data_IF_389982037529
#
_entry.id   IF_389982037529
#
_cell.length_a   1.000
_cell.length_b   1.000
_cell.length_c   1.000
_cell.angle_alpha   90.00
_cell.angle_beta   90.00
_cell.angle_gamma   90.00
#
_symmetry.space_group_name_H-M   'P 1'
#
loop_
_entity.id
_entity.type
_entity.pdbx_description
1 polymer ?
#
# COMPACT_ATOMS: atom_id res chain seq x y z
N UNK A 1 24.41 -1.17 -8.75
CA UNK A 1 23.95 -2.36 -7.93
C UNK A 1 22.40 -2.30 -8.76
N UNK A 2 22.15 -3.23 -9.61
CA UNK A 2 21.00 -3.23 -10.46
C UNK A 2 20.01 -3.74 -9.29
N UNK A 3 18.36 -3.07 -9.24
CA UNK A 3 17.15 -3.49 -8.33
C UNK A 3 16.53 -4.75 -9.05
N UNK A 4 16.82 -6.09 -7.73
CA UNK A 4 16.20 -7.16 -7.94
C UNK A 4 15.28 -7.27 -8.92
N UNK A 5 14.19 -6.01 -8.85
CA UNK A 5 13.17 -6.03 -8.81
C UNK A 5 12.82 -5.45 -10.14
N UNK A 6 13.48 -4.51 -10.91
CA UNK A 6 13.21 -3.36 -11.89
C UNK A 6 12.92 -3.93 -13.28
N UNK A 7 13.37 -4.88 -13.36
CA UNK A 7 12.18 -5.90 -14.31
C UNK A 7 11.05 -6.76 -14.30
N UNK A 8 11.01 -7.01 -13.39
CA UNK A 8 9.51 -7.81 -12.77
C UNK A 8 8.52 -6.90 -13.34
N UNK A 9 7.32 -8.16 -13.68
CA UNK A 9 5.67 -7.82 -13.94
C UNK A 9 5.12 -8.96 -13.87
N UNK A 10 3.59 -8.58 -13.92
CA UNK A 10 2.66 -9.34 -13.49
C UNK A 10 2.09 -10.13 -14.84
N UNK A 11 2.24 -11.38 -15.05
CA UNK A 11 1.57 -12.45 -16.26
C UNK A 11 0.19 -11.96 -15.87
N UNK A 12 -0.13 -11.60 -17.60
CA UNK A 12 -1.34 -11.59 -18.36
C UNK A 12 -1.92 -10.27 -17.76
N UNK A 13 -1.30 -8.91 -17.60
CA UNK A 13 -1.45 -7.82 -17.46
C UNK A 13 -0.27 -6.43 -17.65
N UNK A 14 -0.97 -5.67 -17.74
CA UNK A 14 0.05 -4.36 -18.09
C UNK A 14 1.04 -3.64 -17.02
N UNK A 15 0.66 -4.93 -15.66
CA UNK A 15 1.24 -4.29 -14.34
C UNK A 15 3.03 -4.76 -14.52
N UNK A 16 4.07 -3.54 -14.56
CA UNK A 16 5.20 -3.46 -14.07
C UNK A 16 5.78 -3.06 -13.15
N UNK A 17 6.85 -3.59 -12.67
CA UNK A 17 8.03 -2.69 -11.47
C UNK A 17 7.49 -1.65 -11.27
N UNK A 18 7.25 -0.83 -10.21
CA UNK A 18 7.31 0.82 -10.31
C UNK A 18 8.19 0.81 -8.87
N UNK A 19 8.22 0.20 -7.89
CA UNK A 19 8.71 0.95 -6.39
C UNK A 19 8.38 -0.35 -5.24
N UNK A 20 9.22 -0.14 -4.25
CA UNK A 20 9.22 -0.26 -3.24
C UNK A 20 7.94 0.24 -1.96
N UNK A 21 7.22 -0.35 -1.21
CA UNK A 21 5.94 -0.29 -0.38
C UNK A 21 7.01 -0.64 0.67
N UNK A 22 6.69 -0.32 1.89
CA UNK A 22 6.69 -0.71 2.99
C UNK A 22 7.05 -2.16 3.50
N UNK A 23 5.80 -3.12 3.31
CA UNK A 23 5.89 -4.33 3.14
C UNK A 23 5.26 -5.28 2.13
N UNK A 24 6.25 -4.83 0.84
CA UNK A 24 5.65 -5.11 -0.65
C UNK A 24 6.05 -4.56 -1.55
N UNK A 25 5.95 -5.21 -3.01
CA UNK A 25 6.39 -4.81 -4.18
C UNK A 25 5.23 -3.74 -4.52
N UNK A 26 5.46 -2.60 -5.41
CA UNK A 26 4.70 -2.11 -6.23
C UNK A 26 4.99 -2.16 -7.81
N UNK A 27 3.45 -2.66 -8.33
CA UNK A 27 3.41 -3.13 -9.58
C UNK A 27 2.66 -1.43 -10.42
N UNK A 28 2.74 -0.94 -11.41
CA UNK A 28 1.70 -0.42 -11.83
C UNK A 28 1.28 -0.46 -13.00
N UNK A 29 0.49 -0.13 -13.28
CA UNK A 29 -0.38 -0.02 -14.81
C UNK A 29 -0.81 1.19 -14.83
N UNK A 30 0.23 2.56 -16.43
CA UNK A 30 0.50 3.51 -16.15
C UNK A 30 -0.89 3.76 -16.67
N UNK A 31 -1.10 2.95 -18.23
CA UNK A 31 -2.65 3.00 -18.93
C UNK A 31 -3.85 3.11 -18.01
N UNK A 32 -4.23 2.25 -17.32
CA UNK A 32 -4.77 2.31 -16.58
C UNK A 32 -5.26 2.93 -14.96
N UNK A 33 -3.88 3.44 -14.55
CA UNK A 33 -4.16 4.58 -14.10
C UNK A 33 -3.73 3.52 -11.78
N UNK A 34 -3.32 2.39 -12.10
CA UNK A 34 -3.41 1.61 -10.97
C UNK A 34 -2.14 1.11 -10.78
N UNK A 35 -2.28 0.70 -9.73
CA UNK A 35 -0.89 0.13 -8.51
C UNK A 35 -2.02 -1.39 -8.60
N UNK A 36 -0.80 -2.17 -8.04
CA UNK A 36 -1.10 -3.81 -7.63
C UNK A 36 0.06 -3.80 -6.64
N UNK A 37 0.07 -3.94 -5.22
CA UNK A 37 1.02 -4.51 -4.48
C UNK A 37 0.74 -5.83 -4.16
N UNK A 38 1.73 -6.35 -4.31
CA UNK A 38 2.20 -8.17 -3.81
C UNK A 38 3.23 -8.11 -2.93
N UNK A 39 2.89 -8.18 -1.53
CA UNK A 39 4.17 -8.33 -0.84
C UNK A 39 5.10 -9.50 -0.96
N UNK A 40 6.22 -9.29 0.00
CA UNK A 40 6.89 -9.85 -0.52
C UNK A 40 7.97 -10.88 0.39
N UNK A 41 8.36 -12.00 0.22
CA UNK A 41 8.98 -13.19 0.65
C UNK A 41 9.88 -13.06 1.59
N UNK A 42 11.13 -11.53 1.54
CA UNK A 42 11.49 -11.44 2.63
C UNK A 42 11.30 -11.31 3.73
N UNK A 43 10.03 -11.48 4.02
CA UNK A 43 9.27 -11.35 5.42
C UNK A 43 8.73 -12.53 5.74
N UNK A 44 8.99 -13.14 6.88
CA UNK A 44 7.95 -13.99 7.38
C UNK A 44 6.47 -14.38 7.29
N UNK A 45 6.28 -15.02 6.83
CA UNK A 45 4.86 -15.09 6.05
C UNK A 45 3.83 -14.83 6.99
N UNK A 46 3.66 -15.19 8.18
CA UNK A 46 2.55 -14.57 9.28
C UNK A 46 2.59 -13.63 9.54
N UNK A 47 3.67 -12.76 9.57
CA UNK A 47 3.45 -10.82 9.77
C UNK A 47 3.29 -10.82 8.32
N UNK A 48 3.56 -11.02 7.51
CA UNK A 48 2.96 -10.56 6.16
C UNK A 48 1.52 -10.71 6.34
N UNK A 49 0.80 -11.78 5.86
CA UNK A 49 -0.38 -12.07 6.46
C UNK A 49 -1.00 -11.34 7.45
N UNK A 50 -0.55 -10.91 8.28
CA UNK A 50 -1.07 -10.10 9.24
C UNK A 50 -1.32 -8.70 9.24
N UNK A 51 -0.04 -8.14 8.33
CA UNK A 51 0.00 -6.69 8.08
C UNK A 51 -1.25 -6.52 6.44
N UNK A 52 -0.96 -7.22 5.89
CA UNK A 52 -1.84 -7.80 4.90
C UNK A 52 -3.53 -7.37 4.98
N UNK A 53 -3.67 -8.69 6.21
CA UNK A 53 -5.04 -8.44 6.58
C UNK A 53 -5.66 -7.21 7.54
N UNK A 54 -4.43 -6.54 8.23
CA UNK A 54 -5.19 -5.45 8.99
C UNK A 54 -4.97 -3.99 8.05
N UNK A 55 -4.12 -4.02 6.93
CA UNK A 55 -4.31 -3.30 5.69
C UNK A 55 -5.49 -3.21 4.62
N UNK A 56 -6.05 -4.64 4.74
CA UNK A 56 -7.38 -4.79 3.50
C UNK A 56 -8.43 -4.45 4.33
N UNK A 57 -8.50 -4.42 5.94
CA UNK A 57 -9.48 -4.58 6.74
C UNK A 57 -9.76 -2.63 6.79
N UNK A 58 -8.31 -1.93 7.07
CA UNK A 58 -8.63 -0.41 7.12
C UNK A 58 -9.17 0.35 5.89
N UNK A 59 -8.76 -0.40 4.70
CA UNK A 59 -9.55 -0.44 3.15
C UNK A 59 -10.49 -0.34 3.59
N UNK A 60 -11.38 -1.45 3.96
CA UNK A 60 -12.98 -2.19 3.99
C UNK A 60 -13.75 -0.84 5.11
N UNK A 61 -12.68 -0.23 5.92
CA UNK A 61 -13.54 1.03 6.99
C UNK A 61 -13.79 1.57 6.23
N UNK A 62 -12.61 2.12 5.37
CA UNK A 62 -12.40 3.86 4.82
C UNK A 62 -13.01 3.70 3.95
N UNK A 63 -13.61 2.97 3.13
CA UNK A 63 -14.25 2.80 1.67
C UNK A 63 -15.82 3.29 2.25
N UNK A 64 -16.55 2.62 3.63
CA UNK A 64 -17.31 2.59 4.02
C UNK A 64 -18.15 4.06 4.87
N UNK A 65 -16.82 4.53 4.99
CA UNK A 65 -17.02 5.65 5.52
C UNK A 65 -17.37 7.39 4.59
N UNK A 66 -18.16 7.87 4.91
CA UNK A 66 -18.29 8.99 4.28
C UNK A 66 -17.54 9.99 4.32
N UNK A 67 -16.70 10.09 5.51
CA UNK A 67 -15.96 11.28 5.97
C UNK A 67 -14.05 11.29 5.61
N UNK A 68 -13.99 10.05 5.40
CA UNK A 68 -12.90 9.47 4.57
C UNK A 68 -12.43 8.78 3.67
N UNK A 69 -13.13 8.16 2.92
CA UNK A 69 -13.65 7.11 1.71
C UNK A 69 -12.68 8.40 0.39
N UNK A 70 -13.20 9.70 0.53
CA UNK A 70 -12.63 10.41 -0.53
C UNK A 70 -11.08 10.58 -0.26
N UNK A 71 -10.60 10.71 1.04
CA UNK A 71 -9.48 10.56 1.19
C UNK A 71 -8.54 9.28 1.29
N UNK A 72 -8.99 8.05 0.56
CA UNK A 72 -8.04 6.99 0.58
C UNK A 72 -8.00 7.07 -1.39
N UNK A 73 -7.32 6.00 -1.58
CA UNK A 73 -6.90 5.29 -3.06
C UNK A 73 -8.61 4.94 -3.54
N UNK A 74 -9.11 5.45 -5.02
CA UNK A 74 -10.27 4.48 -5.19
C UNK A 74 -9.93 3.32 -5.64
N UNK A 75 -10.93 2.21 -6.66
CA UNK A 75 -10.80 1.59 -7.14
C UNK A 75 -9.96 0.41 -6.15
N UNK A 76 -9.79 -0.04 -5.11
CA UNK A 76 -9.58 -0.88 -4.21
C UNK A 76 -10.40 -2.47 -4.49
N UNK A 77 -9.29 -3.31 -4.60
CA UNK A 77 -9.72 -4.63 -4.63
C UNK A 77 -9.01 -5.82 -4.36
N UNK A 78 -9.26 -6.73 -3.72
CA UNK A 78 -8.57 -8.18 -2.94
C UNK A 78 -8.59 -8.63 -4.34
N UNK A 79 -6.91 -9.31 -4.47
CA UNK A 79 -7.07 -10.09 -6.05
C UNK A 79 -6.67 -11.78 -5.47
N UNK A 80 -6.92 -12.59 -6.26
CA UNK A 80 -6.53 -13.49 -6.15
C UNK A 80 -5.06 -14.16 -6.21
N UNK A 81 -4.32 -15.06 -6.55
CA UNK A 81 -3.11 -15.71 -6.44
C UNK A 81 -2.22 -14.97 -8.05
N UNK A 82 -1.51 -14.11 -8.04
CA UNK A 82 -0.58 -13.40 -8.72
C UNK A 82 0.33 -14.36 -9.26
N UNK A 83 1.33 -14.34 -10.43
CA UNK A 83 1.93 -14.77 -11.00
C UNK A 83 2.90 -13.72 -11.74
N UNK A 84 4.49 -13.51 -11.48
CA UNK A 84 5.12 -12.90 -11.22
C UNK A 84 6.62 -13.46 -12.10
N UNK A 85 6.91 -12.38 -13.18
CA UNK A 85 7.67 -13.23 -14.33
C UNK A 85 9.25 -11.92 -14.25
N UNK A 86 10.11 -12.60 -14.57
CA UNK A 86 11.60 -11.41 -14.62
C UNK A 86 11.18 -10.82 -16.17
N UNK A 87 12.08 -10.28 -16.58
CA UNK A 87 12.94 -9.56 -18.12
C UNK A 87 13.05 -11.01 -18.86
N UNK A 88 13.28 -11.96 -18.64
CA UNK A 88 13.48 -13.12 -19.16
C UNK A 88 12.51 -14.20 -19.59
N UNK A 89 11.17 -13.40 -18.67
CA UNK A 89 9.75 -14.14 -18.76
C UNK A 89 9.95 -15.78 -17.68
N UNK A 90 10.93 -16.13 -17.06
CA UNK A 90 11.07 -16.90 -16.20
C UNK A 90 10.33 -16.48 -14.54
N UNK A 91 9.82 -17.59 -14.41
CA UNK A 91 8.75 -17.38 -12.95
C UNK A 91 9.57 -17.07 -11.79
N UNK A 92 9.14 -15.97 -10.89
CA UNK A 92 9.85 -15.51 -10.09
C UNK A 92 8.60 -15.09 -8.89
N UNK A 93 8.00 -15.91 -9.11
CA UNK A 93 6.69 -15.31 -7.83
C UNK A 93 7.21 -16.20 -6.35
N UNK A 94 8.08 -16.91 -6.58
CA UNK A 94 8.62 -17.29 -5.38
C UNK A 94 9.11 -16.52 -4.10
N UNK A 95 9.49 -15.01 -4.85
CA UNK A 95 10.48 -13.91 -4.23
C UNK A 95 8.59 -13.25 -3.38
N UNK A 96 7.72 -13.51 -3.80
CA UNK A 96 6.46 -12.62 -3.14
C UNK A 96 5.56 -13.69 -2.43
N UNK A 97 4.57 -13.16 -1.89
CA UNK A 97 3.35 -13.70 -1.24
C UNK A 97 2.40 -13.40 -1.97
N UNK A 98 2.10 -14.73 -2.92
CA UNK A 98 1.41 -14.17 -4.83
C UNK A 98 0.09 -14.04 -3.91
N UNK A 99 -0.81 -14.51 -3.29
CA UNK A 99 -2.07 -14.50 -2.87
C UNK A 99 -2.33 -13.42 -1.74
N UNK A 100 -0.91 -12.88 -1.78
CA UNK A 100 -1.10 -11.13 -0.71
C UNK A 100 -1.10 -9.92 -1.81
N UNK A 101 -2.28 -10.34 -2.32
CA UNK A 101 -2.40 -8.83 -3.38
C UNK A 101 -3.32 -8.27 -2.91
N UNK A 102 -3.57 -6.68 -3.54
CA UNK A 102 -4.76 -6.18 -3.88
C UNK A 102 -4.07 -4.91 -4.99
N UNK A 103 -5.03 -4.66 -5.39
CA UNK A 103 -5.18 -3.58 -6.09
C UNK A 103 -6.29 -2.22 -5.82
N UNK A 104 -5.17 -1.14 -6.38
CA UNK A 104 -6.12 0.72 -6.09
C UNK A 104 -5.72 1.60 -7.30
N UNK A 105 -6.32 2.63 -6.83
CA UNK A 105 -6.07 3.86 -7.67
C UNK A 105 -4.19 4.03 -7.63
N UNK A 106 -3.30 4.46 -8.72
CA UNK A 106 -2.07 5.03 -8.67
C UNK A 106 -2.22 6.51 -8.57
N UNK A 107 -1.63 7.37 -7.17
CA UNK A 107 -1.76 8.50 -6.62
C UNK A 107 -0.64 9.38 -8.00
N UNK A 108 -0.82 9.61 -8.58
CA UNK A 108 0.38 10.59 -9.37
C UNK A 108 0.56 11.68 -8.40
N UNK A 109 0.99 12.00 -7.27
CA UNK A 109 1.26 12.96 -6.42
C UNK A 109 2.61 12.24 -5.56
N UNK A 110 3.33 13.31 -4.96
CA UNK A 110 4.91 13.25 -4.24
C UNK A 110 3.63 12.90 -2.43
N UNK A 111 4.12 11.61 -1.89
CA UNK A 111 3.82 11.34 -0.80
C UNK A 111 4.72 11.83 0.12
N UNK A 112 4.58 12.09 1.62
CA UNK A 112 5.18 12.82 2.61
C UNK A 112 4.57 11.84 3.80
N UNK A 113 5.97 11.43 4.64
CA UNK A 113 5.04 10.77 5.98
C UNK A 113 4.42 11.74 6.95
N UNK A 114 3.23 11.22 7.77
CA UNK A 114 2.47 12.36 8.61
C UNK A 114 3.60 12.44 9.49
N UNK A 115 4.45 11.88 9.80
CA UNK A 115 5.34 12.73 10.93
C UNK A 115 6.31 13.44 10.27
N UNK A 116 6.28 13.98 9.25
CA UNK A 116 6.66 15.08 8.52
C UNK A 116 5.85 16.45 8.53
N UNK A 117 4.64 16.29 8.86
CA UNK A 117 3.64 17.00 8.64
C UNK A 117 3.45 17.67 10.08
N UNK A 118 3.26 18.88 10.06
CA UNK A 118 3.65 20.38 11.02
C UNK A 118 2.01 19.08 12.19
N UNK A 119 2.31 19.23 13.41
CA UNK A 119 1.21 18.28 14.53
C UNK A 119 0.18 18.86 14.63
N UNK A 120 -0.35 20.07 14.32
CA UNK A 120 -1.61 20.45 13.79
C UNK A 120 -2.62 19.67 12.76
N UNK A 121 -1.72 19.61 11.58
CA UNK A 121 -2.33 19.25 10.24
C UNK A 121 -2.08 17.59 10.65
N UNK A 122 -0.72 16.71 11.01
CA UNK A 122 -1.08 15.32 11.25
C UNK A 122 -1.97 15.16 12.47
N UNK A 123 -2.14 15.26 13.72
CA UNK A 123 -3.37 14.99 14.58
C UNK A 123 -4.55 15.51 13.82
N UNK A 124 -5.01 16.39 13.16
CA UNK A 124 -6.54 16.14 12.56
C UNK A 124 -6.35 14.94 11.56
N UNK A 125 -5.90 14.76 10.78
CA UNK A 125 -5.88 13.79 9.68
C UNK A 125 -5.92 12.20 10.66
N UNK A 126 -5.42 12.14 11.51
CA UNK A 126 -4.86 10.93 12.03
C UNK A 126 -6.41 10.84 13.35
N UNK A 127 -6.88 11.97 13.72
CA UNK A 127 -8.32 11.57 14.35
C UNK A 127 -9.17 11.58 13.35
N UNK A 128 -9.41 11.98 12.36
CA UNK A 128 -10.66 11.31 11.27
C UNK A 128 -10.53 9.72 11.07
N UNK A 129 -9.22 9.33 10.92
CA UNK A 129 -9.10 7.97 10.75
C UNK A 129 -9.39 7.03 11.97
N UNK A 130 -8.92 7.74 12.96
CA UNK A 130 -9.14 6.88 14.61
C UNK A 130 -10.40 6.50 14.77
N UNK A 131 -11.30 8.01 13.97
CA UNK A 131 -12.71 8.09 14.95
C UNK A 131 -13.43 7.08 14.07
N UNK A 132 -13.01 6.18 12.78
CA UNK A 132 -13.83 5.38 12.29
C UNK A 132 -13.15 4.46 12.65
N UNK A 133 -12.12 3.86 13.34
CA UNK A 133 -11.88 2.58 13.89
C UNK A 133 -10.12 2.22 13.39
N UNK A 134 -9.69 2.93 12.60
CA UNK A 134 -8.43 3.06 11.89
C UNK A 134 -7.50 3.78 12.92
N UNK A 135 -6.25 2.37 14.06
CA UNK A 135 -6.69 2.86 15.10
C UNK A 135 -4.55 3.03 14.69
N UNK A 136 -4.04 2.45 13.57
CA UNK A 136 -2.49 2.64 13.24
C UNK A 136 -2.30 3.57 11.95
N UNK A 137 -2.13 4.52 12.69
CA UNK A 137 -2.08 6.08 12.03
C UNK A 137 -0.67 6.28 11.85
N UNK A 138 0.34 5.99 12.32
CA UNK A 138 1.76 6.77 12.56
C UNK A 138 2.76 6.43 11.46
N UNK A 139 2.53 5.52 10.78
CA UNK A 139 2.97 4.82 9.21
C UNK A 139 2.50 5.63 8.24
N UNK A 140 1.23 6.41 8.34
CA UNK A 140 0.52 7.32 6.88
C UNK A 140 1.42 7.76 5.98
N UNK A 141 1.58 7.75 4.64
CA UNK A 141 2.34 8.28 3.87
C UNK A 141 0.84 9.19 3.65
N UNK A 142 1.06 10.39 2.72
CA UNK A 142 0.05 11.42 2.88
C UNK A 142 0.45 12.42 1.64
N UNK A 143 -0.28 12.27 0.17
CA UNK A 143 -0.32 12.94 -0.93
C UNK A 143 -1.09 14.24 -1.23
N UNK A 144 -0.82 15.14 -1.34
CA UNK A 144 -1.66 16.42 -0.69
C UNK A 144 -1.83 17.04 -2.61
N UNK A 145 -2.94 17.56 -3.06
CA UNK A 145 -2.94 18.03 -4.17
C UNK A 145 -2.45 19.75 -3.99
N UNK A 146 -2.00 20.19 -5.37
CA UNK A 146 -1.44 21.32 -5.26
C UNK A 146 -2.24 22.57 -4.71
N UNK A 147 -3.66 22.54 -4.59
CA UNK A 147 -4.10 23.50 -3.46
C UNK A 147 -4.52 22.92 -2.10
N UNK A 148 -4.11 21.95 -2.13
CA UNK A 148 -4.08 21.45 -0.48
C UNK A 148 -5.63 21.21 -0.04
N UNK A 149 -6.41 21.08 -0.64
CA UNK A 149 -7.86 21.31 -0.50
C UNK A 149 -8.07 19.21 -0.53
N UNK A 150 -7.62 18.55 -1.16
CA UNK A 150 -7.71 17.17 -1.15
C UNK A 150 -6.29 16.97 -0.66
N UNK A 151 -6.46 15.52 -0.24
CA UNK A 151 -5.32 14.79 -0.01
C UNK A 151 -5.42 12.68 0.02
N UNK A 152 -4.75 12.12 -0.27
CA UNK A 152 -4.92 10.66 -0.41
C UNK A 152 -3.70 10.38 0.75
N UNK A 153 -4.40 9.36 1.33
CA UNK A 153 -3.63 8.28 2.37
C UNK A 153 -3.64 7.13 2.12
N UNK A 154 -1.74 6.54 2.36
CA UNK A 154 -1.90 5.46 1.93
C UNK A 154 -0.80 4.70 3.08
N UNK A 155 -0.56 3.42 3.76
CA UNK A 155 0.06 2.94 4.59
C UNK A 155 -0.66 2.94 6.09
N UNK A 156 -2.15 2.75 5.79
CA UNK A 156 -2.54 2.87 6.92
C UNK A 156 -3.44 1.53 7.37
N UNK A 157 -3.20 0.93 8.85
CA UNK A 157 -4.14 -0.36 8.93
C UNK A 157 -5.10 -0.25 10.21
N UNK A 158 -5.58 -1.06 10.77
CA UNK A 158 -6.36 -0.96 11.78
C UNK A 158 -5.58 -1.09 13.59
N UNK A 159 -4.37 -1.91 13.40
CA UNK A 159 -3.55 -2.55 13.90
C UNK A 159 -2.40 -2.79 13.55
N UNK A 160 -1.51 -1.81 14.24
CA UNK A 160 0.04 -2.20 14.50
C UNK A 160 0.56 -3.43 14.83
N UNK A 161 1.95 -3.72 14.16
CA UNK A 161 2.64 -4.84 15.11
C UNK A 161 3.54 -4.09 15.48
N UNK A 162 4.05 -4.21 16.71
CA UNK A 162 5.16 -3.95 17.63
C UNK A 162 6.45 -4.90 17.36
N UNK A 163 7.05 -4.48 16.58
CA UNK A 163 8.16 -5.47 16.35
C UNK A 163 8.90 -5.33 17.80
N UNK A 164 8.86 -6.04 18.75
CA UNK A 164 10.04 -6.69 19.68
C UNK A 164 11.17 -6.82 19.08
N UNK A 165 12.09 -5.61 18.91
CA UNK A 165 13.52 -5.85 18.45
C UNK A 165 13.86 -6.41 19.55
N UNK A 166 14.25 -7.85 19.81
CA UNK A 166 15.58 -8.12 21.04
C UNK A 166 16.71 -7.83 21.01
N UNK A 167 16.70 -6.79 21.26
CA UNK A 167 18.34 -6.50 21.92
C UNK A 167 19.15 -7.35 22.39
#
# INVERSE_FOLDING_TARGET
MTCRYENHRVVGTEFNFHNFGSEGIIFRDRAAGLIRKIYSSERDRKFAEQDFKSEIEAFGIAMKSPEISASIPGKFRILDTQTVVDEKGECVSNQYFPDLAFEAEFINLRFVEIGSLPNSESSAIERKFKKVGINYTGDMAIAFSEDRLCYKVVDFKVRGQEIWHKT
#
